data_IF_187538670252
#
_entry.id   IF_187538670252
#
_cell.length_a   1.000
_cell.length_b   1.000
_cell.length_c   1.000
_cell.angle_alpha   90.00
_cell.angle_beta   90.00
_cell.angle_gamma   90.00
#
_symmetry.space_group_name_H-M   'P 1'
#
loop_
_entity.id
_entity.type
_entity.pdbx_description
1 polymer ?
#
# COMPACT_ATOMS: atom_id res chain seq x y z
N UNK A 1 -6.04 25.57 -0.37
CA UNK A 1 -5.29 24.82 0.60
C UNK A 1 -5.64 23.20 0.39
N UNK A 2 -4.36 23.36 0.34
CA UNK A 2 -4.73 21.11 0.44
C UNK A 2 -5.80 20.59 1.35
N UNK A 3 -6.64 20.16 1.49
CA UNK A 3 -7.35 19.21 2.70
C UNK A 3 -6.46 18.81 3.58
N UNK A 4 -6.48 18.68 4.61
CA UNK A 4 -5.56 17.91 5.62
C UNK A 4 -6.26 16.80 6.50
N UNK A 5 -6.23 15.65 6.21
CA UNK A 5 -6.73 14.28 6.40
C UNK A 5 -6.24 14.63 8.06
N UNK A 6 -7.61 14.22 9.14
CA UNK A 6 -7.57 14.29 10.41
C UNK A 6 -7.45 12.64 11.04
N UNK A 7 -6.65 12.88 12.05
CA UNK A 7 -6.29 11.06 12.34
C UNK A 7 -6.42 11.48 13.87
N UNK A 8 -6.42 12.91 14.47
CA UNK A 8 -6.47 13.41 15.94
C UNK A 8 -4.78 12.93 16.39
N UNK A 9 -3.99 12.52 17.54
CA UNK A 9 -2.87 12.44 17.89
C UNK A 9 -2.15 11.31 16.91
N UNK A 10 -2.93 10.32 15.83
CA UNK A 10 -1.90 9.27 15.27
C UNK A 10 -2.64 8.04 16.17
N UNK A 11 -1.79 6.99 15.68
CA UNK A 11 -1.54 5.36 16.63
C UNK A 11 -3.34 4.69 16.64
N UNK A 12 -3.40 3.76 17.49
CA UNK A 12 -4.72 3.20 17.51
C UNK A 12 -5.51 3.76 18.06
N UNK A 13 -5.71 5.16 18.66
CA UNK A 13 -7.21 5.83 18.73
C UNK A 13 -7.17 6.76 17.42
N UNK A 14 -6.38 7.32 17.20
CA UNK A 14 -6.24 8.07 15.42
C UNK A 14 -6.90 7.09 14.43
N UNK A 15 -6.49 6.07 14.56
CA UNK A 15 -7.09 4.99 13.79
C UNK A 15 -8.34 4.22 13.86
N UNK A 16 -9.13 4.31 14.95
CA UNK A 16 -10.86 4.04 15.04
C UNK A 16 -11.08 5.25 15.36
N UNK A 17 -10.85 6.51 15.45
CA UNK A 17 -11.14 8.21 14.47
C UNK A 17 -11.33 7.84 13.23
N UNK A 18 -10.28 7.87 12.40
CA UNK A 18 -10.24 7.25 10.91
C UNK A 18 -10.98 6.59 10.57
N UNK A 19 -11.42 5.31 11.04
CA UNK A 19 -11.99 4.37 10.78
C UNK A 19 -13.89 5.20 10.64
N UNK A 20 -13.92 5.62 11.57
CA UNK A 20 -15.40 6.34 11.44
C UNK A 20 -15.75 7.77 10.68
N UNK A 21 -14.71 8.10 10.24
CA UNK A 21 -14.58 9.37 9.64
C UNK A 21 -14.22 9.30 7.87
N UNK A 22 -13.02 8.08 7.86
CA UNK A 22 -12.42 7.86 6.34
C UNK A 22 -12.96 8.34 5.06
N UNK A 23 -14.80 7.56 5.14
CA UNK A 23 -15.99 8.34 3.97
C UNK A 23 -15.45 9.47 3.38
N UNK A 24 -16.18 10.60 4.85
CA UNK A 24 -16.24 12.16 4.75
C UNK A 24 -15.21 12.35 4.50
N UNK A 25 -13.78 11.98 5.09
CA UNK A 25 -12.85 12.92 4.98
C UNK A 25 -11.74 12.62 3.30
N UNK A 26 -12.39 11.56 2.95
CA UNK A 26 -11.79 10.72 1.87
C UNK A 26 -12.84 11.66 0.31
N UNK A 27 -14.34 11.83 1.17
CA UNK A 27 -15.02 12.72 -0.31
C UNK A 27 -14.38 14.19 -0.33
N UNK A 28 -14.18 14.80 0.78
CA UNK A 28 -13.84 16.21 1.27
C UNK A 28 -12.18 16.44 0.34
N UNK A 29 -11.14 15.31 0.57
CA UNK A 29 -10.04 15.32 -0.27
C UNK A 29 -9.71 15.24 -1.62
N UNK A 30 -10.95 14.36 -2.18
CA UNK A 30 -10.86 13.86 -3.52
C UNK A 30 -11.00 15.12 -4.22
N UNK A 31 -12.31 15.99 -3.46
CA UNK A 31 -11.90 17.17 -3.79
C UNK A 31 -11.62 18.44 -3.92
N UNK A 32 -10.30 18.54 -3.11
CA UNK A 32 -9.42 19.21 -3.15
C UNK A 32 -8.69 19.57 -4.20
N UNK A 33 -8.49 20.68 -4.56
CA UNK A 33 -8.08 21.21 -5.97
C UNK A 33 -6.48 20.66 -6.63
N UNK A 34 -5.92 20.48 -5.77
CA UNK A 34 -4.47 19.61 -6.10
C UNK A 34 -4.87 18.01 -6.33
N UNK A 35 -5.91 17.24 -6.08
CA UNK A 35 -6.09 15.94 -6.29
C UNK A 35 -6.95 16.06 -7.35
N UNK A 36 -7.89 17.07 -7.43
CA UNK A 36 -9.27 17.24 -8.34
C UNK A 36 -8.26 17.07 -9.71
N UNK A 37 -7.78 18.38 -9.90
CA UNK A 37 -6.75 18.99 -10.85
C UNK A 37 -5.94 17.99 -11.78
N UNK A 38 -5.09 17.11 -10.51
CA UNK A 38 -4.03 16.23 -10.88
C UNK A 38 -5.27 15.05 -11.43
N UNK A 39 -6.42 14.58 -11.17
CA UNK A 39 -7.00 13.35 -11.64
C UNK A 39 -7.81 14.16 -13.12
N UNK A 40 -8.11 15.20 -13.11
CA UNK A 40 -8.54 15.56 -14.49
C UNK A 40 -7.68 15.67 -15.80
N UNK A 41 -6.89 16.47 -15.32
CA UNK A 41 -5.46 16.27 -15.96
C UNK A 41 -5.53 14.57 -16.67
N UNK A 42 -5.16 14.02 -15.77
CA UNK A 42 -4.42 12.27 -15.99
C UNK A 42 -6.04 11.71 -16.88
N UNK A 43 -7.10 12.13 -16.35
CA UNK A 43 -8.20 11.66 -17.27
C UNK A 43 -8.71 12.13 -18.51
N UNK A 44 -7.97 13.56 -18.62
CA UNK A 44 -8.65 14.26 -19.90
C UNK A 44 -7.33 13.77 -20.63
N UNK A 45 -5.76 13.87 -20.88
CA UNK A 45 -4.61 13.83 -21.57
C UNK A 45 -4.56 11.77 -21.23
N UNK A 46 -4.43 11.26 -20.83
CA UNK A 46 -4.33 9.96 -20.61
C UNK A 46 -4.42 9.06 -21.78
N UNK A 47 -6.00 9.11 -22.39
CA UNK A 47 -6.60 8.16 -23.70
C UNK A 47 -5.79 8.93 -24.32
N UNK A 48 -5.16 10.40 -24.74
CA UNK A 48 -4.23 10.23 -26.08
C UNK A 48 -2.64 9.80 -25.60
N UNK A 49 -2.69 8.93 -25.36
CA UNK A 49 -0.95 8.60 -24.82
C UNK A 49 -1.47 6.95 -25.03
N UNK A 50 -0.23 6.71 -26.13
CA UNK A 50 -0.20 5.45 -27.08
C UNK A 50 1.84 4.80 -26.39
N UNK A 51 1.67 5.49 -26.00
CA UNK A 51 3.28 4.94 -26.02
C UNK A 51 4.47 5.19 -24.34
N UNK A 52 5.07 4.06 -23.83
CA UNK A 52 5.67 4.85 -22.24
C UNK A 52 6.18 5.77 -22.44
N UNK A 53 6.82 6.48 -23.88
CA UNK A 53 7.90 7.66 -23.59
C UNK A 53 6.74 8.78 -23.79
N UNK A 54 5.58 8.70 -24.67
CA UNK A 54 4.81 10.11 -24.19
C UNK A 54 4.01 9.96 -22.47
N UNK A 55 4.21 8.81 -22.01
CA UNK A 55 3.81 8.58 -20.42
C UNK A 55 5.19 9.45 -19.61
N UNK A 56 5.95 8.82 -19.80
CA UNK A 56 6.73 9.74 -19.27
C UNK A 56 7.74 10.67 -18.94
N UNK A 57 7.38 11.29 -20.28
CA UNK A 57 7.48 12.78 -21.15
C UNK A 57 6.74 13.76 -20.41
N UNK A 58 5.63 13.38 -20.15
CA UNK A 58 4.64 14.18 -19.03
C UNK A 58 4.74 14.12 -17.55
N UNK A 59 5.34 14.76 -17.30
CA UNK A 59 5.91 14.47 -15.34
C UNK A 59 4.39 14.78 -14.74
N UNK A 60 3.03 15.41 -14.96
CA UNK A 60 1.94 15.27 -14.32
C UNK A 60 1.37 13.82 -14.73
N UNK A 61 1.75 13.06 -15.59
CA UNK A 61 0.74 12.00 -15.70
C UNK A 61 1.81 10.73 -15.21
N UNK A 62 2.78 11.28 -15.47
CA UNK A 62 3.89 10.02 -14.55
C UNK A 62 3.83 10.24 -13.26
N UNK A 63 3.65 11.26 -12.67
CA UNK A 63 3.32 11.64 -11.09
C UNK A 63 2.13 10.93 -11.00
N UNK A 64 0.91 10.61 -11.71
CA UNK A 64 -0.11 10.13 -11.13
C UNK A 64 0.02 8.79 -11.33
N UNK A 65 0.45 8.46 -12.28
CA UNK A 65 0.48 6.60 -12.54
C UNK A 65 1.69 6.24 -11.66
N UNK A 66 2.71 6.94 -11.23
CA UNK A 66 3.56 6.06 -10.10
C UNK A 66 2.71 5.90 -8.86
N UNK A 67 2.29 7.48 -8.48
CA UNK A 67 2.00 7.24 -7.31
C UNK A 67 0.78 6.69 -6.96
N UNK A 68 -0.07 6.12 -8.35
CA UNK A 68 -1.50 4.76 -7.80
C UNK A 68 -0.69 3.85 -7.58
N UNK A 69 0.53 3.55 -8.09
CA UNK A 69 1.52 2.08 -7.53
C UNK A 69 2.39 2.12 -6.61
N UNK A 70 2.73 3.21 -5.98
CA UNK A 70 3.46 3.69 -4.45
C UNK A 70 4.90 3.95 -5.03
N UNK A 71 4.82 4.03 -6.25
CA UNK A 71 6.39 4.41 -6.86
C UNK A 71 6.58 5.99 -7.04
N UNK A 72 6.10 6.83 -6.55
CA UNK A 72 6.03 8.19 -6.22
C UNK A 72 7.55 8.62 -6.37
N UNK A 73 8.42 8.28 -5.93
CA UNK A 73 9.83 8.22 -5.53
C UNK A 73 10.62 8.61 -6.55
N UNK A 74 10.01 7.21 -7.89
CA UNK A 74 10.74 7.59 -8.99
C UNK A 74 10.86 7.97 -10.00
N UNK A 75 9.49 9.33 -9.56
CA UNK A 75 9.30 10.30 -10.76
C UNK A 75 10.34 11.18 -11.77
N UNK A 76 11.71 11.29 -11.07
CA UNK A 76 12.80 11.54 -11.56
C UNK A 76 13.89 10.50 -12.42
N UNK A 77 13.34 8.68 -12.24
CA UNK A 77 14.05 7.96 -12.89
C UNK A 77 13.27 7.85 -14.50
N UNK A 78 13.06 8.37 -15.21
CA UNK A 78 12.24 8.65 -16.22
C UNK A 78 12.59 7.24 -16.86
N UNK A 79 13.77 7.14 -17.59
CA UNK A 79 14.67 6.12 -18.68
C UNK A 79 14.28 4.76 -17.84
N UNK A 80 14.59 4.81 -16.43
CA UNK A 80 14.19 3.22 -15.71
C UNK A 80 13.01 3.09 -15.92
N UNK A 81 12.22 3.72 -15.29
CA UNK A 81 10.64 3.89 -15.82
C UNK A 81 9.84 3.21 -17.10
N UNK A 82 10.46 3.84 -18.15
CA UNK A 82 9.91 3.74 -19.62
C UNK A 82 11.03 1.97 -20.19
N UNK A 83 11.81 1.69 -19.53
CA UNK A 83 12.52 0.46 -19.58
C UNK A 83 11.04 -0.56 -19.02
N UNK A 84 11.06 -0.25 -17.65
CA UNK A 84 9.93 -1.39 -16.73
C UNK A 84 9.03 -1.00 -17.97
N UNK A 85 8.07 0.17 -18.26
CA UNK A 85 7.24 -0.06 -19.37
C UNK A 85 6.84 -0.91 -20.44
N UNK A 86 8.26 -0.55 -21.09
CA UNK A 86 8.16 -1.42 -22.42
C UNK A 86 9.04 -2.81 -22.29
N UNK A 87 9.24 -3.31 -20.92
CA UNK A 87 9.59 -4.73 -21.05
C UNK A 87 8.35 -5.49 -21.04
N UNK A 88 8.97 -6.59 -21.79
CA UNK A 88 7.60 -8.19 -21.77
C UNK A 88 7.71 -8.88 -20.48
N UNK A 89 6.44 -8.48 -20.01
CA UNK A 89 5.96 -9.64 -18.98
C UNK A 89 6.54 -11.44 -18.88
N UNK A 90 6.48 -11.80 -20.30
CA UNK A 90 6.37 -13.00 -20.75
C UNK A 90 7.49 -13.46 -20.65
N UNK A 91 8.81 -12.97 -21.22
CA UNK A 91 10.02 -12.99 -20.92
C UNK A 91 10.62 -13.06 -19.39
N UNK A 92 10.98 -14.36 -19.29
CA UNK A 92 11.56 -14.72 -17.51
C UNK A 92 12.99 -14.15 -16.89
N UNK A 93 13.89 -13.47 -18.41
CA UNK A 93 14.66 -12.47 -19.00
C UNK A 93 14.13 -11.03 -18.34
N UNK A 94 12.94 -10.66 -18.47
CA UNK A 94 13.03 -9.28 -18.36
C UNK A 94 13.17 -8.45 -17.09
N UNK A 95 13.88 -7.59 -17.40
CA UNK A 95 13.65 -6.55 -16.23
C UNK A 95 13.03 -6.13 -15.29
N UNK A 96 11.72 -6.39 -15.69
CA UNK A 96 10.61 -6.67 -14.76
C UNK A 96 10.25 -8.03 -14.10
N UNK A 97 10.59 -8.84 -14.44
CA UNK A 97 10.20 -10.30 -13.65
C UNK A 97 11.89 -10.13 -12.25
N UNK A 98 12.42 -9.79 -13.05
CA UNK A 98 13.86 -9.59 -11.83
C UNK A 98 14.11 -9.34 -11.00
N UNK A 99 13.17 -7.73 -10.99
CA UNK A 99 12.81 -7.03 -9.79
C UNK A 99 12.45 -7.49 -8.49
N UNK A 100 13.32 -6.93 -7.24
CA UNK A 100 12.03 -7.93 -6.42
C UNK A 100 10.83 -6.82 -6.02
N UNK A 101 10.92 -5.78 -6.05
CA UNK A 101 10.03 -5.04 -6.03
C UNK A 101 8.31 -5.37 -6.93
N UNK A 102 7.34 -6.10 -6.85
CA UNK A 102 6.71 -6.72 -7.26
C UNK A 102 5.14 -5.14 -7.89
N UNK A 103 5.77 -3.96 -7.55
CA UNK A 103 5.33 -2.87 -8.02
C UNK A 103 5.26 -2.21 -9.35
N UNK A 104 6.81 -2.44 -9.42
CA UNK A 104 6.81 -2.41 -11.40
C UNK A 104 6.21 -3.66 -12.13
N UNK A 105 6.17 -4.66 -11.65
CA UNK A 105 5.15 -5.55 -12.15
C UNK A 105 3.68 -4.95 -12.50
N UNK A 106 3.67 -4.39 -11.49
CA UNK A 106 1.55 -4.07 -11.22
C UNK A 106 1.36 -2.26 -12.17
N UNK A 107 2.40 -2.17 -11.97
CA UNK A 107 2.52 -0.42 -13.15
C UNK A 107 2.47 -0.83 -14.46
N UNK A 108 3.73 -2.29 -14.92
CA UNK A 108 4.16 -2.62 -16.70
C UNK A 108 2.58 -3.40 -16.94
N UNK A 109 1.67 -4.06 -16.14
CA UNK A 109 0.43 -4.99 -16.12
C UNK A 109 -0.53 -3.93 -16.73
N UNK A 110 -0.71 -2.76 -15.90
CA UNK A 110 -1.79 -1.67 -15.77
C UNK A 110 -1.93 -1.06 -17.13
N UNK A 111 -0.04 -0.72 -17.97
CA UNK A 111 -0.20 0.06 -19.01
C UNK A 111 0.07 -0.95 -20.01
N UNK A 112 -0.06 -1.70 -20.00
CA UNK A 112 0.33 -3.23 -21.28
C UNK A 112 -0.46 -2.67 -22.54
N UNK A 113 -1.21 -1.81 -22.37
CA UNK A 113 -1.71 -1.28 -24.14
C UNK A 113 -0.38 -0.50 -24.91
N UNK A 114 0.11 0.40 -23.75
CA UNK A 114 1.44 1.37 -23.99
C UNK A 114 2.65 0.51 -24.99
N UNK A 115 2.49 -0.58 -24.48
CA UNK A 115 3.83 -1.44 -25.62
C UNK A 115 3.47 -1.67 -26.95
N UNK A 116 1.66 -1.87 -27.19
CA UNK A 116 1.21 -2.03 -28.19
C UNK A 116 0.78 -1.20 -29.17
N UNK A 117 1.05 0.37 -28.80
CA UNK A 117 0.96 1.61 -29.67
C UNK A 117 -0.62 2.04 -29.08
N UNK A 118 -1.10 1.39 -28.19
CA UNK A 118 -2.55 1.79 -27.76
C UNK A 118 -2.63 2.50 -26.20
N UNK A 119 -4.11 3.23 -26.26
CA UNK A 119 -3.98 3.94 -25.14
C UNK A 119 -4.67 3.01 -24.18
N UNK A 120 -4.70 3.19 -22.65
CA UNK A 120 -5.31 2.82 -21.62
C UNK A 120 -7.11 2.62 -21.89
N UNK A 121 -7.92 1.84 -22.23
CA UNK A 121 -9.17 1.82 -21.51
C UNK A 121 -9.60 2.84 -20.82
N UNK A 122 -11.31 2.87 -21.09
CA UNK A 122 -12.04 3.83 -19.22
C UNK A 122 -12.09 3.03 -18.31
N UNK A 123 -12.19 1.71 -18.27
CA UNK A 123 -11.83 0.83 -17.00
C UNK A 123 -10.73 1.12 -16.16
N UNK A 124 -9.33 0.85 -17.15
CA UNK A 124 -7.86 0.88 -16.46
C UNK A 124 -7.95 2.48 -16.17
N UNK A 125 -8.58 3.39 -17.07
CA UNK A 125 -8.11 4.90 -16.75
C UNK A 125 -9.09 4.74 -14.85
N UNK A 126 -10.18 4.84 -14.95
CA UNK A 126 -10.92 4.72 -13.68
C UNK A 126 -9.89 4.28 -12.52
N UNK A 127 -9.83 2.61 -12.78
CA UNK A 127 -8.92 1.58 -11.75
C UNK A 127 -7.62 2.93 -11.15
N UNK A 128 -7.36 3.09 -12.11
CA UNK A 128 -5.53 3.72 -12.51
C UNK A 128 -6.12 5.28 -11.17
N UNK A 129 -6.88 6.00 -11.47
CA UNK A 129 -7.67 7.02 -10.89
C UNK A 129 -8.03 6.98 -10.04
N UNK A 130 -8.69 5.93 -9.77
CA UNK A 130 -9.17 5.42 -7.68
C UNK A 130 -7.98 5.15 -7.12
N UNK A 131 -7.02 4.40 -7.50
CA UNK A 131 -5.39 3.93 -7.06
C UNK A 131 -5.05 5.54 -6.43
N UNK A 132 -4.74 5.96 -7.61
CA UNK A 132 -4.06 7.74 -7.21
C UNK A 132 -4.65 8.24 -6.15
N UNK A 133 -6.14 7.99 -5.87
CA UNK A 133 -6.39 9.43 -4.94
C UNK A 133 -6.47 8.12 -3.74
N UNK A 134 -7.06 6.69 -3.30
CA UNK A 134 -6.36 5.86 -2.75
C UNK A 134 -4.99 6.30 -1.85
N UNK A 135 -4.02 6.49 -2.66
CA UNK A 135 -2.65 6.68 -2.66
C UNK A 135 -2.69 7.86 -1.96
N UNK A 136 -3.10 8.79 -2.52
CA UNK A 136 -3.02 10.42 -2.12
C UNK A 136 -3.44 10.68 -0.78
N UNK A 137 -4.24 10.05 -0.33
CA UNK A 137 -5.30 10.23 0.69
C UNK A 137 -4.43 9.14 1.67
N UNK A 138 -3.87 8.24 1.92
CA UNK A 138 -2.75 7.42 2.54
C UNK A 138 -1.76 8.26 2.41
N UNK A 139 -1.26 9.17 1.76
CA UNK A 139 0.34 9.49 2.01
C UNK A 139 -0.02 10.86 2.63
N UNK A 140 -1.19 11.66 2.76
CA UNK A 140 -1.50 12.61 3.05
C UNK A 140 -1.60 12.67 4.84
N UNK A 141 -1.82 10.97 4.97
CA UNK A 141 -1.84 11.13 6.37
C UNK A 141 -0.53 10.66 6.94
N UNK A 142 0.40 9.57 5.86
CA UNK A 142 1.73 9.26 6.13
C UNK A 142 2.42 10.26 6.47
N UNK A 143 3.10 11.63 5.97
CA UNK A 143 3.78 12.83 6.18
C UNK A 143 4.22 12.88 7.50
N UNK A 144 2.31 12.67 8.55
CA UNK A 144 2.96 12.97 9.65
C UNK A 144 2.43 11.72 10.68
N UNK A 145 1.78 10.61 10.07
CA UNK A 145 1.42 9.53 10.92
C UNK A 145 1.60 8.31 9.97
N UNK A 146 3.12 8.01 9.81
CA UNK A 146 3.61 6.73 9.34
C UNK A 146 2.74 5.47 10.02
N UNK A 147 2.64 5.17 10.54
CA UNK A 147 1.91 4.30 11.14
C UNK A 147 0.90 4.07 10.92
N UNK A 148 -0.13 4.73 10.54
CA UNK A 148 -1.81 5.26 10.01
C UNK A 148 -1.38 5.03 8.41
N UNK A 149 -0.36 5.22 8.30
CA UNK A 149 -0.43 4.97 6.22
C UNK A 149 0.09 3.54 6.04
N UNK A 150 0.88 2.77 6.79
CA UNK A 150 0.99 1.30 7.19
C UNK A 150 -0.34 -0.05 7.45
N UNK A 151 -1.55 0.92 8.50
CA UNK A 151 -2.43 0.38 8.56
C UNK A 151 -3.34 0.71 7.39
N UNK A 152 -3.46 1.13 6.50
CA UNK A 152 -4.54 1.54 5.87
C UNK A 152 -3.87 0.82 3.90
N UNK A 153 -2.45 0.77 3.83
CA UNK A 153 -1.82 -0.38 3.18
C UNK A 153 -1.90 -1.47 3.30
N UNK A 154 -2.26 -1.62 4.63
CA UNK A 154 -2.19 -3.02 5.26
C UNK A 154 -3.64 -3.49 4.60
N UNK A 155 -4.65 -2.72 4.94
CA UNK A 155 -6.03 -2.69 4.43
C UNK A 155 -6.46 -3.13 2.94
N UNK A 156 -5.69 -2.49 2.60
CA UNK A 156 -5.81 -2.58 0.92
C UNK A 156 -5.14 -3.90 0.65
N UNK A 157 -4.04 -4.15 0.51
CA UNK A 157 -2.84 -5.07 0.24
C UNK A 157 -3.17 -6.48 0.46
N UNK A 158 -3.87 -6.74 2.09
CA UNK A 158 -4.34 -7.88 2.52
C UNK A 158 -5.52 -8.20 2.02
N UNK A 159 -6.71 -7.39 1.77
CA UNK A 159 -7.68 -7.77 0.91
C UNK A 159 -7.42 -8.59 -0.81
N UNK A 160 -6.43 -7.92 -1.00
CA UNK A 160 -6.15 -8.19 -2.19
C UNK A 160 -5.50 -9.30 -2.50
N UNK A 161 -4.64 -9.53 -1.58
CA UNK A 161 -3.49 -10.80 -1.61
C UNK A 161 -4.90 -11.59 -1.13
N UNK A 162 -5.47 -11.77 0.23
CA UNK A 162 -6.59 -12.64 0.43
C UNK A 162 -7.45 -12.86 -0.81
N UNK A 163 -7.91 -12.32 -1.41
CA UNK A 163 -8.55 -12.83 -2.87
C UNK A 163 -8.32 -13.48 -3.71
N UNK A 164 -6.98 -13.20 -3.68
CA UNK A 164 -6.49 -14.27 -4.94
C UNK A 164 -6.50 -15.43 -4.76
N UNK A 165 -6.47 -16.27 -6.28
CA UNK A 165 -6.70 -17.96 -6.12
C UNK A 165 -5.58 -18.29 -6.33
N UNK A 166 -4.11 -18.04 -5.63
CA UNK A 166 -2.89 -18.28 -5.00
C UNK A 166 -3.30 -19.20 -3.84
N UNK A 167 -2.15 -20.35 -3.89
CA UNK A 167 -1.90 -20.74 -2.77
C UNK A 167 -1.68 -20.27 -1.08
N UNK A 168 -1.56 -20.79 0.09
CA UNK A 168 -1.77 -19.55 1.11
C UNK A 168 -0.12 -19.49 0.93
N UNK A 169 0.65 -19.94 0.54
CA UNK A 169 2.22 -19.77 0.50
C UNK A 169 2.30 -19.06 0.26
N UNK A 170 2.31 -19.12 -1.34
CA UNK A 170 2.34 -17.94 -1.90
C UNK A 170 1.95 -16.50 -2.01
N UNK A 171 0.52 -16.31 -1.07
CA UNK A 171 0.20 -15.03 -0.56
C UNK A 171 1.17 -14.63 1.07
N UNK A 172 1.37 -15.59 1.42
CA UNK A 172 2.74 -15.32 2.65
C UNK A 172 3.69 -14.80 1.80
N UNK A 173 3.77 -15.24 0.64
CA UNK A 173 5.53 -14.92 -0.13
C UNK A 173 5.43 -13.05 -0.59
N UNK A 174 3.82 -12.64 -0.99
CA UNK A 174 3.52 -11.68 -1.43
C UNK A 174 3.61 -10.94 -0.14
N UNK A 175 2.96 -10.61 1.28
CA UNK A 175 2.90 -10.08 2.21
C UNK A 175 4.49 -10.32 2.62
N UNK A 176 5.29 -11.18 2.94
CA UNK A 176 7.05 -10.81 3.15
C UNK A 176 7.41 -9.91 1.82
N UNK A 177 7.26 -9.90 0.67
CA UNK A 177 7.76 -9.00 -0.32
C UNK A 177 7.47 -7.58 -0.45
N UNK A 178 6.01 -7.08 0.08
CA UNK A 178 5.77 -5.93 0.18
C UNK A 178 6.33 -5.36 1.64
N UNK A 179 7.09 -4.40 1.65
CA UNK A 179 7.92 -3.65 2.59
C UNK A 179 6.79 -3.02 3.87
N UNK A 180 5.50 -2.63 3.34
CA UNK A 180 4.49 -1.98 4.50
C UNK A 180 4.15 -3.27 4.91
N UNK A 181 3.44 -3.97 4.23
CA UNK A 181 3.30 -5.18 5.21
C UNK A 181 3.97 -6.11 6.10
N UNK A 182 5.09 -6.05 5.59
CA UNK A 182 6.45 -6.93 6.40
C UNK A 182 6.70 -5.75 7.55
N UNK A 183 6.84 -4.76 7.40
CA UNK A 183 6.79 -4.02 8.34
C UNK A 183 5.75 -3.84 9.59
N UNK A 184 4.79 -3.88 8.72
CA UNK A 184 3.25 -4.12 9.88
C UNK A 184 3.48 -5.33 10.54
N UNK A 185 3.35 -6.19 10.08
CA UNK A 185 3.37 -7.70 10.52
C UNK A 185 4.68 -7.92 11.65
N UNK A 186 5.80 -7.55 11.36
CA UNK A 186 6.98 -7.74 12.47
C UNK A 186 6.76 -6.38 13.85
N UNK A 187 6.46 -5.27 13.63
CA UNK A 187 5.87 -4.31 14.68
C UNK A 187 4.43 -5.07 15.33
N UNK A 188 3.37 -5.56 15.21
CA UNK A 188 2.77 -6.16 15.36
C UNK A 188 3.29 -7.79 16.09
N UNK A 189 3.98 -8.01 15.87
CA UNK A 189 4.74 -9.32 16.62
C UNK A 189 5.58 -8.83 17.40
N UNK A 190 6.16 -7.79 17.18
CA UNK A 190 7.08 -7.55 18.39
C UNK A 190 8.18 -7.87 17.96
N UNK A 191 8.64 -8.32 16.22
CA UNK A 191 10.13 -8.85 15.86
C UNK A 191 11.07 -7.28 15.53
N UNK A 192 11.96 -8.06 15.83
CA UNK A 192 12.94 -6.86 15.86
C UNK A 192 13.57 -7.60 14.31
N UNK A 193 14.74 -6.38 14.00
CA UNK A 193 15.42 -6.88 12.75
C UNK A 193 15.83 -8.19 12.28
N UNK A 194 15.98 -8.93 13.40
CA UNK A 194 17.01 -10.66 13.15
C UNK A 194 15.68 -11.30 12.22
N UNK A 195 14.95 -10.53 12.02
CA UNK A 195 14.11 -11.86 11.29
C UNK A 195 14.50 -11.48 10.10
N UNK A 196 14.76 -10.41 9.27
CA UNK A 196 15.11 -10.54 8.20
C UNK A 196 16.31 -11.16 7.96
N UNK A 197 17.11 -11.22 8.81
CA UNK A 197 18.39 -12.24 8.25
C UNK A 197 18.27 -14.06 8.37
N UNK A 198 17.01 -14.21 8.37
CA UNK A 198 16.29 -15.84 8.51
C UNK A 198 16.14 -16.00 6.69
N UNK A 199 16.71 -17.27 6.38
CA UNK A 199 16.14 -17.81 5.15
C UNK A 199 14.48 -17.32 5.13
N UNK A 200 14.29 -17.11 4.15
CA UNK A 200 12.60 -16.85 3.18
C UNK A 200 11.43 -17.93 4.08
N UNK A 201 11.80 -19.08 3.75
CA UNK A 201 11.14 -20.01 4.14
C UNK A 201 10.82 -19.99 6.02
N UNK A 202 11.66 -19.94 6.95
CA UNK A 202 11.97 -19.67 7.85
C UNK A 202 11.22 -18.14 8.65
N UNK A 203 11.36 -17.50 7.58
CA UNK A 203 10.63 -15.90 7.80
C UNK A 203 9.04 -15.83 7.89
N UNK A 204 8.22 -17.06 7.08
CA UNK A 204 7.08 -17.65 6.48
C UNK A 204 6.66 -18.21 8.09
N UNK A 205 7.36 -19.53 8.39
CA UNK A 205 6.97 -20.12 9.47
C UNK A 205 7.07 -19.11 11.15
N UNK A 206 8.02 -18.25 10.94
CA UNK A 206 7.63 -17.49 12.32
C UNK A 206 6.81 -16.28 11.96
N UNK A 207 6.05 -15.74 11.14
CA UNK A 207 4.91 -15.05 10.84
C UNK A 207 3.42 -15.99 11.87
N UNK A 208 3.68 -17.32 10.52
CA UNK A 208 2.48 -18.20 10.70
C UNK A 208 2.30 -18.27 12.02
N UNK A 209 3.41 -18.96 13.06
CA UNK A 209 3.20 -19.08 14.42
C UNK A 209 2.77 -17.26 15.19
N UNK A 210 3.40 -16.79 14.90
CA UNK A 210 2.96 -15.38 15.30
C UNK A 210 1.71 -14.81 15.41
N UNK A 211 1.36 -15.05 14.25
CA UNK A 211 -0.46 -14.75 13.45
C UNK A 211 -1.07 -15.76 14.42
N UNK A 212 -0.66 -17.09 14.39
CA UNK A 212 -1.53 -17.93 15.16
C UNK A 212 -1.85 -18.15 16.45
N UNK A 213 -0.85 -17.66 16.97
CA UNK A 213 -0.93 -17.30 19.00
C UNK A 213 -1.63 -15.80 19.09
N UNK A 214 -1.81 -15.13 18.14
CA UNK A 214 -2.79 -13.72 18.37
C UNK A 214 -4.72 -14.18 17.48
N UNK A 215 -4.28 -15.30 16.98
CA UNK A 215 -5.66 -15.07 15.65
C UNK A 215 -6.35 -16.58 15.92
N UNK A 216 -5.53 -17.64 16.27
CA UNK A 216 -5.76 -18.92 16.40
C UNK A 216 -5.69 -19.96 14.72
N UNK A 217 -5.40 -18.90 13.41
CA UNK A 217 -5.02 -19.26 12.87
C UNK A 217 -3.88 -18.40 11.48
N UNK A 218 -3.58 -18.98 10.84
CA UNK A 218 -2.57 -18.52 9.69
C UNK A 218 -2.49 -18.40 8.32
N UNK A 219 -3.93 -18.34 8.09
CA UNK A 219 -4.08 -18.39 6.45
C UNK A 219 -4.45 -16.84 5.96
N UNK A 220 -3.45 -16.43 5.70
CA UNK A 220 -4.17 -15.47 4.74
C UNK A 220 -5.20 -14.82 4.10
N UNK A 221 -5.31 -15.88 3.59
CA UNK A 221 -7.40 -16.04 2.92
C UNK A 221 -8.16 -15.49 3.85
N UNK A 222 -7.84 -15.29 5.50
CA UNK A 222 -8.87 -14.36 6.19
C UNK A 222 -8.78 -13.41 6.27
N UNK A 223 -7.96 -12.80 5.91
CA UNK A 223 -7.67 -11.61 5.80
C UNK A 223 -8.72 -10.50 4.46
N UNK A 224 -9.83 -11.33 3.77
CA UNK A 224 -10.76 -10.97 3.12
C UNK A 224 -11.64 -10.13 3.49
N UNK A 225 -11.67 -10.90 5.20
CA UNK A 225 -12.80 -10.18 6.26
C UNK A 225 -12.07 -8.68 6.51
N UNK A 226 -12.40 -7.83 7.04
CA UNK A 226 -11.85 -6.45 7.06
C UNK A 226 -11.76 -6.44 8.87
N UNK A 227 -12.50 -7.30 9.48
CA UNK A 227 -12.46 -7.50 11.16
C UNK A 227 -11.00 -8.06 11.52
N UNK A 228 -10.52 -8.98 10.75
CA UNK A 228 -9.23 -9.50 10.92
C UNK A 228 -8.45 -9.43 10.32
N UNK A 229 -8.47 -8.26 9.49
CA UNK A 229 -7.23 -6.99 9.20
C UNK A 229 -6.96 -6.15 10.83
N UNK A 230 -8.38 -5.78 11.15
CA UNK A 230 -8.09 -4.37 12.72
C UNK A 230 -7.29 -5.39 13.49
N UNK A 231 -7.56 -6.55 13.86
CA UNK A 231 -6.79 -7.51 14.77
C UNK A 231 -5.50 -7.15 14.75
N UNK A 232 -4.84 -7.34 13.50
CA UNK A 232 -2.89 -7.21 13.32
C UNK A 232 -2.75 -5.87 13.47
N UNK A 233 -3.64 -5.15 13.08
CA UNK A 233 -3.15 -3.82 12.91
C UNK A 233 -3.37 -3.00 14.52
N UNK A 234 -4.71 -3.52 14.68
CA UNK A 234 -4.74 -2.62 16.38
C UNK A 234 -3.75 -2.85 16.68
N UNK A 235 -3.24 -4.18 17.03
CA UNK A 235 -1.69 -4.55 17.51
C UNK A 235 -0.39 -3.63 16.92
N UNK A 236 -0.47 -3.52 15.73
CA UNK A 236 0.72 -2.99 15.53
C UNK A 236 0.76 -1.27 16.07
N UNK A 237 -0.28 -1.06 15.72
CA UNK A 237 -0.66 0.04 16.25
C UNK A 237 -0.56 1.04 17.66
N UNK A 238 -0.99 -0.07 18.51
CA UNK A 238 -0.29 -0.15 20.08
C UNK A 238 0.95 -0.21 20.34
N UNK A 239 1.61 -0.71 19.93
CA UNK A 239 2.83 -1.54 20.14
C UNK A 239 3.82 -0.24 19.08
N UNK A 240 3.56 0.32 18.14
CA UNK A 240 4.27 1.26 17.44
C UNK A 240 4.03 2.90 17.72
N UNK A 241 3.64 2.88 19.15
CA UNK A 241 2.87 4.16 19.99
C UNK A 241 3.68 3.94 20.60
N UNK A 242 4.08 2.43 21.92
CA UNK A 242 4.66 2.37 23.01
C UNK A 242 6.18 2.74 22.85
N UNK A 243 6.80 2.24 21.16
CA UNK A 243 8.34 2.46 20.97
C UNK A 243 8.50 4.00 20.51
N UNK A 244 7.28 5.13 20.42
CA UNK A 244 7.59 5.73 19.82
C UNK A 244 7.45 6.89 21.39
N UNK A 245 7.14 6.84 22.07
CA UNK A 245 6.79 7.26 23.64
C UNK A 245 8.41 7.00 24.63
N UNK A 246 9.07 8.00 24.34
CA UNK A 246 9.89 8.28 25.64
C UNK A 246 8.64 8.62 26.72
N UNK A 247 8.50 8.02 28.01
CA UNK A 247 7.55 8.05 28.95
C UNK A 247 6.30 7.85 28.87
N UNK A 248 5.67 6.91 27.99
CA UNK A 248 4.40 6.32 28.38
C UNK A 248 3.98 5.60 29.20
N UNK A 249 3.45 5.49 30.37
CA UNK A 249 3.62 5.11 31.41
C UNK A 249 2.55 3.25 30.94
N UNK A 250 3.30 2.23 31.68
CA UNK A 250 2.75 0.60 31.01
C UNK A 250 1.15 0.60 31.76
N UNK A 251 0.71 1.55 32.38
CA UNK A 251 -0.32 1.51 32.54
C UNK A 251 -1.56 1.92 31.77
N UNK A 252 -1.26 3.12 30.70
CA UNK A 252 -2.21 3.36 29.92
C UNK A 252 -2.66 2.26 28.55
N UNK A 253 -1.23 1.36 28.13
CA UNK A 253 -1.20 0.60 27.34
C UNK A 253 -2.31 -0.80 27.75
N UNK A 254 -2.14 -0.64 29.04
CA UNK A 254 -3.24 -1.77 29.34
C UNK A 254 -4.74 -1.63 29.82
N UNK A 255 -4.98 0.22 30.25
CA UNK A 255 -6.43 0.34 30.03
C UNK A 255 -6.66 0.33 28.91
N UNK A 256 -6.27 0.44 27.50
CA UNK A 256 -7.06 0.50 26.64
C UNK A 256 -7.20 -0.77 26.09
N UNK A 257 -6.37 -1.71 26.45
CA UNK A 257 -7.11 -3.88 26.14
C UNK A 257 -8.29 -4.02 27.30
N UNK A 258 -8.36 -2.86 28.47
CA UNK A 258 -9.75 -3.87 29.06
C UNK A 258 -10.41 -2.75 28.94
N UNK A 259 -10.54 -1.77 28.60
CA UNK A 259 -11.81 -0.76 27.89
C UNK A 259 -12.69 -1.34 26.59
N UNK A 260 -12.44 -2.15 25.86
CA UNK A 260 -12.18 -2.70 24.81
C UNK A 260 -13.34 -3.97 24.47
#
# INVERSE_FOLDING_TARGET
MAYTVQVGSGGYLGWKFLQRTEASQREIFNKSPDIAAARENFVKKMPNVKSADQLVSNYRLLTVALRAFGLEGDVNNRSFIKRVLEADPNDDKSVVNRLSDKRYLAINEAFSSLRNGTSIDGSQLNDISSKFEGMAFERNIGERHSEIEIALNAQRELATIAKSDSSEMTKWYKVLSSKPLRKLFEGAFGFGNAIGNLPIERQVDEMKKSLSKITGWSDIGRFAESENVDKVVSRYLIRSTADTGGYFNKYSAALSLLGG
#
